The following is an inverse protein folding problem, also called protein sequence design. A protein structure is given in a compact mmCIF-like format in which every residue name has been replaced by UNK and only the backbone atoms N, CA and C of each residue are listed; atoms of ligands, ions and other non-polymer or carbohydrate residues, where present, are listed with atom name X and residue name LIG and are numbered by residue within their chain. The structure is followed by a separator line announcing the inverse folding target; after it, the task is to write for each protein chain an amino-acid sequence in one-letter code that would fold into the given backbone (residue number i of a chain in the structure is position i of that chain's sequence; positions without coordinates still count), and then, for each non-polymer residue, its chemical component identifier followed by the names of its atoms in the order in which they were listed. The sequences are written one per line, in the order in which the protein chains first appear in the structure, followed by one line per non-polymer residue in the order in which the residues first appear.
data_IF_977286747628
#
_entry.id   IF_977286747628
#
_cell.length_a   1.000
_cell.length_b   1.000
_cell.length_c   1.000
_cell.angle_alpha   90.00
_cell.angle_beta   90.00
_cell.angle_gamma   90.00
#
_symmetry.space_group_name_H-M   'P 1'
#
loop_
_entity.id
_entity.type
_entity.pdbx_description
1 polymer ?
#
# COMPACT_ATOMS: atom_id res chain seq x y z
N UNK A 1 17.44 -33.59 -59.26
CA UNK A 1 16.67 -33.32 -57.80
C UNK A 1 16.83 -32.05 -57.26
N UNK A 2 15.75 -31.22 -58.05
CA UNK A 2 15.35 -30.01 -57.66
C UNK A 2 14.25 -29.87 -57.34
N UNK A 3 14.42 -29.35 -55.86
CA UNK A 3 13.18 -29.15 -54.94
C UNK A 3 12.76 -27.86 -54.89
N UNK A 4 10.91 -27.63 -55.22
CA UNK A 4 10.70 -26.77 -55.16
C UNK A 4 10.34 -26.25 -53.92
N UNK A 5 10.95 -24.71 -53.72
CA UNK A 5 10.61 -24.00 -52.41
C UNK A 5 9.58 -22.97 -52.50
N UNK A 6 8.32 -22.84 -52.11
CA UNK A 6 6.86 -21.73 -52.51
C UNK A 6 7.63 -20.99 -51.03
N UNK A 7 7.77 -19.93 -51.57
CA UNK A 7 7.73 -18.77 -50.52
C UNK A 7 6.10 -18.57 -49.76
N UNK A 8 6.70 -18.75 -48.23
CA UNK A 8 4.87 -18.41 -47.48
C UNK A 8 4.96 -17.02 -47.29
N UNK A 9 4.21 -16.10 -47.06
CA UNK A 9 3.93 -14.71 -46.53
C UNK A 9 4.24 -14.53 -44.92
N UNK A 10 5.22 -13.47 -45.05
CA UNK A 10 5.24 -13.50 -43.25
C UNK A 10 3.92 -12.95 -42.50
N UNK A 11 3.54 -13.85 -41.63
CA UNK A 11 2.42 -13.46 -40.70
C UNK A 11 2.60 -12.43 -39.69
N UNK A 12 1.87 -11.08 -39.69
CA UNK A 12 2.00 -10.07 -38.73
C UNK A 12 2.08 -10.63 -37.30
N UNK A 13 2.97 -10.72 -36.56
CA UNK A 13 3.03 -11.01 -35.33
C UNK A 13 1.86 -10.10 -34.56
N UNK A 14 1.04 -10.32 -33.43
CA UNK A 14 0.58 -9.04 -32.58
C UNK A 14 1.32 -8.78 -31.95
N UNK A 15 1.28 -7.28 -31.88
CA UNK A 15 1.85 -6.15 -30.97
C UNK A 15 1.49 -6.32 -29.70
N UNK A 16 2.90 -6.36 -28.75
CA UNK A 16 2.87 -6.66 -27.93
C UNK A 16 2.03 -5.35 -26.83
N UNK A 17 0.95 -5.38 -26.96
CA UNK A 17 0.11 -4.21 -25.76
C UNK A 17 1.20 -4.45 -24.21
N UNK A 18 2.02 -3.44 -24.18
CA UNK A 18 2.10 -3.29 -22.94
C UNK A 18 1.11 -3.47 -21.96
N UNK A 19 1.12 -4.60 -21.08
CA UNK A 19 0.02 -4.62 -20.29
C UNK A 19 0.68 -3.72 -19.15
N UNK A 20 -0.15 -2.79 -18.43
CA UNK A 20 0.48 -2.14 -17.06
C UNK A 20 1.11 -3.52 -16.41
N UNK A 21 2.82 -3.08 -16.15
CA UNK A 21 3.48 -3.95 -14.90
C UNK A 21 2.59 -3.99 -13.83
N UNK A 22 1.84 -5.26 -13.44
CA UNK A 22 1.26 -5.81 -12.31
C UNK A 22 2.25 -5.73 -11.61
N UNK A 23 2.60 -4.76 -11.04
CA UNK A 23 3.35 -4.58 -9.88
C UNK A 23 2.30 -5.07 -8.89
N UNK A 24 3.31 -6.52 -8.29
CA UNK A 24 2.85 -7.59 -7.53
C UNK A 24 3.07 -6.76 -5.87
N UNK A 25 2.26 -5.79 -5.79
CA UNK A 25 2.11 -5.14 -4.53
C UNK A 25 1.30 -6.57 -3.24
N UNK A 26 1.73 -6.26 -2.14
CA UNK A 26 1.25 -7.03 -0.69
C UNK A 26 0.51 -5.95 0.16
N UNK A 27 -0.43 -6.53 0.41
CA UNK A 27 -1.43 -5.90 1.34
C UNK A 27 -1.25 -6.54 3.06
N UNK A 28 -1.23 -5.47 3.82
CA UNK A 28 -0.85 -5.39 5.16
C UNK A 28 -2.15 -4.85 6.03
N UNK A 29 -2.40 -5.42 6.99
CA UNK A 29 -3.52 -4.92 7.87
C UNK A 29 -1.65 -4.62 9.05
N UNK A 30 -2.38 -3.54 9.61
CA UNK A 30 -1.96 -2.53 10.36
C UNK A 30 -2.80 -1.76 11.62
N UNK A 31 -2.52 -2.79 12.42
CA UNK A 31 -2.69 -1.68 13.68
C UNK A 31 -1.88 -0.78 14.56
N UNK A 32 -2.37 0.83 14.49
CA UNK A 32 -2.01 1.32 15.10
C UNK A 32 -2.21 2.49 16.45
N UNK A 33 -1.62 1.96 17.57
CA UNK A 33 -2.18 2.91 18.54
C UNK A 33 -0.78 3.76 18.91
N UNK A 34 -1.45 5.13 19.22
CA UNK A 34 -0.94 6.53 19.76
C UNK A 34 -1.34 6.97 21.27
N UNK A 35 0.24 7.08 21.68
CA UNK A 35 0.89 7.10 22.29
C UNK A 35 1.33 8.42 22.64
N UNK A 36 0.38 9.62 22.86
CA UNK A 36 1.39 11.09 23.07
C UNK A 36 1.57 11.06 24.22
N UNK A 37 2.98 11.89 24.81
CA UNK A 37 3.26 12.03 26.15
C UNK A 37 2.56 12.90 27.03
N UNK A 38 1.94 12.80 28.02
CA UNK A 38 0.55 13.98 28.41
C UNK A 38 1.64 15.50 28.84
N UNK A 39 2.47 15.33 28.82
CA UNK A 39 3.46 16.64 29.01
C UNK A 39 3.97 17.25 27.53
N UNK A 40 3.05 16.65 26.92
CA UNK A 40 3.93 17.37 25.53
C UNK A 40 3.24 18.57 24.82
N UNK A 41 4.11 19.48 24.90
CA UNK A 41 3.21 21.00 24.31
C UNK A 41 2.02 20.58 23.80
N UNK A 42 1.37 21.74 23.54
CA UNK A 42 0.15 21.69 22.69
C UNK A 42 0.30 21.74 21.50
N UNK A 43 1.15 23.43 21.10
CA UNK A 43 1.45 23.37 19.89
C UNK A 43 2.22 22.32 19.18
N UNK A 44 3.06 21.82 19.44
CA UNK A 44 4.13 20.62 19.49
C UNK A 44 2.94 19.17 19.13
N UNK A 45 2.20 19.20 19.87
CA UNK A 45 1.00 17.49 19.26
C UNK A 45 0.30 17.95 18.30
N UNK A 46 -0.26 19.23 18.05
CA UNK A 46 -0.88 19.82 17.11
C UNK A 46 0.16 19.78 16.06
N UNK A 47 1.32 20.16 15.81
CA UNK A 47 2.14 20.37 14.94
C UNK A 47 2.00 18.77 13.94
N UNK A 48 2.65 18.48 15.24
CA UNK A 48 2.78 16.71 14.76
C UNK A 48 1.65 15.79 14.41
N UNK A 49 0.39 16.03 14.77
CA UNK A 49 -0.90 16.06 14.36
C UNK A 49 -0.96 16.49 12.91
N UNK A 50 -0.82 17.36 12.34
CA UNK A 50 -1.03 18.20 11.16
C UNK A 50 -0.15 17.76 10.44
N UNK A 51 0.85 17.59 10.06
CA UNK A 51 1.80 17.18 9.68
C UNK A 51 1.48 15.13 9.22
N UNK A 52 1.17 14.62 10.61
CA UNK A 52 0.72 13.03 10.07
C UNK A 52 -0.24 13.22 9.07
N UNK A 53 -1.11 14.18 9.44
CA UNK A 53 -2.56 14.56 8.81
C UNK A 53 -2.10 14.46 6.88
N UNK A 54 -1.38 15.33 6.68
CA UNK A 54 -0.94 15.82 5.35
C UNK A 54 -0.21 14.49 4.93
N UNK A 55 0.96 13.62 5.34
CA UNK A 55 1.58 12.75 4.70
C UNK A 55 0.49 11.39 4.77
N UNK A 56 -0.56 11.25 5.79
CA UNK A 56 -1.39 10.11 5.71
C UNK A 56 -2.07 10.10 4.52
N UNK A 57 -2.49 11.62 4.42
CA UNK A 57 -3.58 11.78 3.00
C UNK A 57 -2.96 12.21 1.67
N UNK A 58 -1.52 12.33 1.82
CA UNK A 58 -1.15 12.03 0.87
C UNK A 58 -0.54 10.47 0.20
N UNK A 59 -0.36 9.77 1.19
CA UNK A 59 -0.54 8.06 1.00
C UNK A 59 -1.32 7.41 0.93
N UNK A 60 -3.00 8.11 1.13
CA UNK A 60 -3.79 7.25 0.93
C UNK A 60 -4.43 7.73 -0.62
N UNK A 61 -3.72 8.98 -1.17
CA UNK A 61 -4.22 9.80 -2.57
C UNK A 61 -3.26 8.95 -3.91
N UNK A 62 -1.97 8.25 -3.10
CA UNK A 62 -1.48 7.46 -4.06
C UNK A 62 -1.68 6.02 -3.95
N UNK A 63 -2.42 5.70 -3.14
CA UNK A 63 -2.60 4.24 -3.00
C UNK A 63 -1.99 3.32 -1.91
N UNK A 64 -1.02 3.71 -1.48
CA UNK A 64 -0.21 3.41 -0.19
C UNK A 64 -1.06 2.61 0.77
N UNK A 65 -1.70 3.84 1.56
CA UNK A 65 -2.56 3.72 2.52
C UNK A 65 -3.69 3.18 1.69
N UNK A 66 -3.90 2.40 1.71
CA UNK A 66 -5.50 2.12 0.75
C UNK A 66 -6.58 2.56 1.53
N UNK A 67 -6.29 1.56 3.04
CA UNK A 67 -7.48 1.64 3.97
C UNK A 67 -7.53 2.49 5.07
N UNK A 68 -8.10 2.85 5.94
CA UNK A 68 -7.75 3.65 7.60
C UNK A 68 -9.06 3.98 8.20
N UNK A 69 -9.20 3.41 9.30
CA UNK A 69 -10.79 3.09 9.61
C UNK A 69 -9.84 3.61 11.41
N UNK A 70 -10.97 4.30 11.89
CA UNK A 70 -10.57 4.49 13.57
C UNK A 70 -11.03 3.37 14.48
N UNK A 71 -10.29 2.88 15.36
CA UNK A 71 -11.39 1.63 16.49
C UNK A 71 -12.35 2.65 17.48
N UNK A 72 -13.43 2.42 17.40
CA UNK A 72 -14.35 3.13 18.61
C UNK A 72 -13.79 3.36 19.72
N UNK A 73 -13.95 4.12 20.31
CA UNK A 73 -13.32 4.39 21.60
C UNK A 73 -11.59 4.47 21.89
N UNK A 74 -11.01 4.15 20.85
CA UNK A 74 -9.24 3.99 21.29
C UNK A 74 -8.82 5.55 20.59
N UNK A 75 -8.01 5.62 21.03
CA UNK A 75 -7.26 6.59 19.95
C UNK A 75 -6.11 5.67 18.98
N UNK A 76 -6.62 4.70 18.23
CA UNK A 76 -5.54 3.75 17.34
C UNK A 76 -6.80 3.98 15.84
N UNK A 77 -5.64 3.26 14.76
CA UNK A 77 -6.61 3.00 13.70
C UNK A 77 -6.30 1.18 13.40
N UNK A 78 -7.00 0.86 12.65
CA UNK A 78 -6.77 -0.24 11.55
C UNK A 78 -6.53 0.18 10.60
N UNK A 79 -5.83 -0.09 9.45
CA UNK A 79 -5.13 0.37 8.21
C UNK A 79 -4.72 -0.85 7.95
N UNK A 80 -5.04 -0.39 5.55
CA UNK A 80 -5.10 -1.62 4.94
C UNK A 80 -3.73 -0.90 4.16
N UNK A 81 -2.48 -1.22 4.26
CA UNK A 81 -1.64 -0.87 3.70
C UNK A 81 -1.52 -1.49 2.22
N UNK A 82 -0.86 -1.02 0.97
CA UNK A 82 -0.77 -1.72 -0.65
C UNK A 82 0.64 -1.48 -0.55
N UNK A 83 1.47 -2.37 -0.60
CA UNK A 83 2.95 -1.60 -0.65
C UNK A 83 3.43 -3.14 -1.56
N UNK A 84 5.03 -3.06 -2.27
CA UNK A 84 5.45 -3.91 -2.79
C UNK A 84 6.17 -5.30 -2.05
N UNK A 85 6.48 -4.91 -0.90
CA UNK A 85 7.10 -5.87 0.31
C UNK A 85 6.97 -5.27 1.67
N UNK A 86 7.80 -5.65 2.31
CA UNK A 86 7.46 -5.71 4.17
C UNK A 86 8.73 -4.76 4.34
N UNK A 87 9.47 -4.53 3.61
CA UNK A 87 10.13 -3.38 3.98
C UNK A 87 10.08 -2.17 2.92
N UNK A 88 9.41 -2.07 1.97
CA UNK A 88 8.68 -0.89 1.64
C UNK A 88 7.22 -0.54 2.47
N UNK A 89 7.21 -1.22 3.03
CA UNK A 89 6.12 -0.75 4.49
C UNK A 89 6.72 -0.62 5.76
N UNK A 90 7.68 -1.05 6.01
CA UNK A 90 8.63 -0.35 7.39
C UNK A 90 9.30 0.68 7.00
N UNK A 91 9.82 1.06 5.98
CA UNK A 91 9.94 2.43 5.94
C UNK A 91 8.99 3.22 5.27
N UNK A 92 8.05 2.72 5.42
CA UNK A 92 6.71 3.81 5.16
C UNK A 92 6.28 4.11 6.29
N UNK A 93 6.59 3.03 7.16
CA UNK A 93 5.54 3.53 8.79
C UNK A 93 6.81 4.30 9.60
N UNK A 94 8.10 4.25 8.97
CA UNK A 94 9.27 5.35 9.75
C UNK A 94 8.77 6.68 9.78
N UNK A 95 8.30 7.17 8.28
CA UNK A 95 8.26 8.47 7.55
C UNK A 95 7.08 9.08 8.23
N UNK A 96 6.39 8.16 9.06
CA UNK A 96 4.89 8.77 10.10
C UNK A 96 5.90 9.65 11.02
N UNK A 97 5.47 11.10 11.08
CA UNK A 97 5.64 12.21 12.17
C UNK A 97 5.47 11.51 13.83
N UNK A 98 3.95 10.57 13.89
CA UNK A 98 3.64 9.91 14.81
C UNK A 98 4.52 8.86 15.72
N UNK A 99 5.50 8.32 14.48
CA UNK A 99 5.78 7.23 14.39
C UNK A 99 6.72 6.81 15.99
N UNK A 100 7.40 7.17 16.55
CA UNK A 100 8.21 7.11 17.34
C UNK A 100 7.42 7.35 19.07
N UNK A 101 5.30 7.59 18.98
CA UNK A 101 4.46 7.63 19.63
C UNK A 101 3.51 6.29 19.68
N UNK A 102 4.00 5.91 18.80
CA UNK A 102 2.74 4.59 18.17
C UNK A 102 3.28 2.88 18.90
N UNK A 103 2.14 2.46 19.33
CA UNK A 103 2.39 1.03 18.99
C UNK A 103 2.01 0.15 18.17
N UNK A 104 2.54 -0.96 17.20
CA UNK A 104 2.32 -0.96 15.85
C UNK A 104 2.23 -2.37 15.46
N UNK A 105 1.33 -3.15 15.04
CA UNK A 105 0.88 -4.59 15.02
C UNK A 105 0.90 -4.55 13.11
N UNK A 106 1.92 -5.68 12.82
CA UNK A 106 1.72 -5.91 11.29
C UNK A 106 1.22 -7.21 11.29
N UNK A 107 0.44 -7.26 10.16
CA UNK A 107 -0.05 -8.55 9.89
C UNK A 107 -0.01 -8.60 8.49
N UNK A 108 0.68 -9.55 7.49
CA UNK A 108 0.66 -9.71 5.69
C UNK A 108 -0.45 -10.58 5.69
N UNK A 109 -0.83 -10.02 4.51
CA UNK A 109 -2.73 -10.89 4.18
C UNK A 109 -2.10 -11.21 2.84
N UNK A 110 -2.58 -12.60 2.42
CA UNK A 110 -2.80 -12.81 1.25
C UNK A 110 -4.88 -12.55 0.45
N UNK A 111 -4.38 -12.86 -0.46
CA UNK A 111 -6.31 -12.69 -1.61
C UNK A 111 -6.95 -13.77 -0.77
N UNK A 112 -7.77 -14.06 -0.69
CA UNK A 112 -8.77 -15.33 -0.45
C UNK A 112 -9.10 -15.67 -1.70
N UNK A 113 -9.23 -17.16 -2.02
CA UNK A 113 -9.94 -17.58 -3.35
C UNK A 113 -11.25 -17.38 -3.54
N UNK A 114 -11.99 -17.23 -2.34
CA UNK A 114 -13.32 -17.36 -2.49
C UNK A 114 -13.91 -15.45 -2.54
N UNK A 115 -12.74 -14.95 -2.86
CA UNK A 115 -13.25 -13.26 -2.81
C UNK A 115 -13.81 -13.56 -4.58
N UNK A 116 -14.68 -12.49 -4.29
CA UNK A 116 -16.01 -12.61 -5.10
C UNK A 116 -15.33 -10.94 -6.29
N UNK A 117 -14.31 -9.98 -5.32
CA UNK A 117 -13.61 -9.25 -6.69
C UNK A 117 -12.99 -9.62 -7.16
N UNK A 118 -12.39 -8.62 -8.28
CA UNK A 118 -11.14 -9.09 -8.69
C UNK A 118 -10.07 -7.82 -8.69
N UNK A 119 -10.32 -7.23 -7.36
CA UNK A 119 -9.59 -6.03 -6.80
C UNK A 119 -9.62 -6.35 -5.74
N UNK A 120 -9.15 -4.95 -4.88
CA UNK A 120 -9.33 -4.52 -2.87
C UNK A 120 -10.02 -3.67 -2.81
N UNK A 121 -10.78 -3.24 -3.55
CA UNK A 121 -12.10 -1.99 -3.38
C UNK A 121 -12.61 -2.11 -2.55
#
# INVERSE_FOLDING_TARGET
MLSVFRTLPAADLPEHKTSHEDTHNMLFHVRMTVKLPIDMPVDKAARLKADEKALAQRLQQEGTWRHLWRIAGLYANVSIFDVADAQALHDTLLQLPLYPYMEIEVTALCRHPSSIHQDDR
#
